data_IF_730919353026
#
_entry.id   IF_730919353026
#
_cell.length_a   1.000
_cell.length_b   1.000
_cell.length_c   1.000
_cell.angle_alpha   90.00
_cell.angle_beta   90.00
_cell.angle_gamma   90.00
#
_symmetry.space_group_name_H-M   'P 1'
#
loop_
_entity.id
_entity.type
_entity.pdbx_description
1 polymer ?
#
# COMPACT_ATOMS: atom_id res chain seq x y z
N UNK A 1 18.45 8.11 10.43
CA UNK A 1 18.01 8.25 9.51
C UNK A 1 16.58 9.62 10.11
N UNK A 2 15.99 10.47 9.87
CA UNK A 2 14.98 10.95 10.44
C UNK A 2 13.56 9.96 9.87
N UNK A 3 12.89 9.61 10.36
CA UNK A 3 11.59 9.12 9.86
C UNK A 3 10.69 9.78 10.43
N UNK A 4 9.27 9.77 9.20
CA UNK A 4 8.61 10.70 9.35
C UNK A 4 7.31 10.37 9.85
N UNK A 5 6.57 10.06 11.12
CA UNK A 5 5.55 9.63 11.52
C UNK A 5 4.10 9.89 10.85
N UNK A 6 3.69 10.38 9.70
CA UNK A 6 2.83 11.02 9.02
C UNK A 6 2.22 10.52 7.69
N UNK A 7 1.39 10.30 7.03
CA UNK A 7 0.78 9.79 5.96
C UNK A 7 1.22 11.01 4.97
N UNK A 8 0.97 12.51 5.46
CA UNK A 8 1.15 13.44 4.15
C UNK A 8 2.48 13.32 3.04
N UNK A 9 3.53 12.77 3.46
CA UNK A 9 3.73 12.63 2.81
C UNK A 9 4.12 11.39 1.57
N UNK A 10 3.21 10.66 1.47
CA UNK A 10 2.85 9.44 1.22
C UNK A 10 1.51 10.02 -0.24
N UNK A 11 0.84 11.00 1.17
CA UNK A 11 0.01 11.16 0.12
C UNK A 11 0.12 12.31 -0.68
N UNK A 12 1.18 13.14 -0.48
CA UNK A 12 1.84 14.58 -1.70
C UNK A 12 3.07 13.44 -2.62
N UNK A 13 3.09 12.42 -2.53
CA UNK A 13 4.30 11.50 -3.03
C UNK A 13 3.17 10.99 -4.20
N UNK A 14 1.86 10.42 -3.72
CA UNK A 14 0.78 9.60 -4.62
C UNK A 14 0.09 10.96 -5.31
N UNK A 15 0.05 12.28 -4.78
CA UNK A 15 -0.45 13.68 -5.58
C UNK A 15 0.40 13.68 -6.68
N UNK A 16 1.83 13.88 -6.38
CA UNK A 16 2.58 14.18 -7.53
C UNK A 16 3.43 13.14 -8.57
N UNK A 17 3.45 12.20 -8.25
CA UNK A 17 3.74 10.61 -8.81
C UNK A 17 2.90 9.52 -8.67
N UNK A 18 1.34 9.36 -9.24
CA UNK A 18 0.69 8.28 -8.33
C UNK A 18 0.68 7.17 -9.28
N UNK A 19 1.78 7.06 -10.61
CA UNK A 19 1.62 5.99 -11.05
C UNK A 19 3.44 5.02 -10.79
N UNK A 20 4.16 6.16 -10.05
CA UNK A 20 6.05 6.08 -10.04
C UNK A 20 5.66 5.05 -8.45
N UNK A 21 4.71 4.96 -7.09
CA UNK A 21 5.01 4.46 -6.36
C UNK A 21 4.51 2.85 -6.19
N UNK A 22 5.65 1.53 -6.04
CA UNK A 22 5.36 0.79 -6.24
C UNK A 22 5.61 0.10 -4.80
N UNK A 23 5.02 -1.20 -4.70
CA UNK A 23 4.91 -1.75 -3.51
C UNK A 23 6.18 -2.88 -3.46
N UNK A 24 7.38 -2.48 -2.63
CA UNK A 24 8.60 -3.42 -2.76
C UNK A 24 8.53 -4.34 -1.84
N UNK A 25 8.15 -4.39 -0.44
CA UNK A 25 8.18 -5.22 0.64
C UNK A 25 7.11 -5.88 1.26
N UNK A 26 6.95 -6.69 1.60
CA UNK A 26 6.01 -7.27 2.49
C UNK A 26 6.44 -8.23 3.53
N UNK A 27 6.48 -7.14 5.10
CA UNK A 27 6.68 -7.73 5.89
C UNK A 27 5.72 -8.81 6.48
N UNK A 28 5.65 -9.67 6.84
CA UNK A 28 4.36 -10.46 7.25
C UNK A 28 4.55 -9.95 9.35
N UNK A 29 3.07 -9.94 9.43
CA UNK A 29 1.96 -9.96 8.92
C UNK A 29 1.48 -8.62 8.52
N UNK A 30 1.80 -7.48 8.94
CA UNK A 30 1.12 -6.25 8.65
C UNK A 30 1.73 -5.11 8.06
N UNK A 31 3.19 -5.42 7.68
CA UNK A 31 4.34 -4.60 7.02
C UNK A 31 4.16 -4.10 5.59
N UNK A 32 3.71 -2.89 5.17
CA UNK A 32 4.22 -2.90 3.71
C UNK A 32 5.00 -1.46 3.70
N UNK A 33 6.22 -1.92 2.68
CA UNK A 33 7.15 -1.01 2.12
C UNK A 33 6.73 -0.69 1.05
N UNK A 34 6.63 0.63 0.60
CA UNK A 34 6.55 0.90 -0.74
C UNK A 34 7.59 2.23 -1.33
N UNK A 35 7.95 2.16 -2.51
CA UNK A 35 8.82 2.94 -2.76
C UNK A 35 8.44 3.58 -4.00
N UNK A 36 8.87 5.16 -3.89
CA UNK A 36 8.39 5.99 -5.25
C UNK A 36 9.66 6.02 -5.93
N UNK A 37 10.03 5.43 -6.93
CA UNK A 37 10.51 5.37 -8.23
C UNK A 37 11.66 6.52 -8.72
N UNK A 38 10.45 8.00 -8.89
CA UNK A 38 10.72 9.26 -9.06
C UNK A 38 11.57 9.58 -7.88
N UNK A 39 11.15 9.91 -6.71
CA UNK A 39 11.40 10.82 -5.79
C UNK A 39 12.52 9.83 -4.76
N UNK A 40 12.46 8.31 -5.10
CA UNK A 40 13.13 7.69 -4.33
C UNK A 40 12.86 7.47 -2.57
N UNK A 41 11.70 8.06 -2.46
CA UNK A 41 11.26 8.14 -0.73
C UNK A 41 10.96 6.73 -0.89
N UNK A 42 10.87 6.44 0.66
CA UNK A 42 10.71 4.86 1.06
C UNK A 42 9.58 5.30 2.04
N UNK A 43 8.14 5.16 1.88
CA UNK A 43 7.12 4.46 2.45
C UNK A 43 7.16 3.24 3.26
N UNK A 44 6.54 3.46 4.69
CA UNK A 44 6.33 2.02 4.77
C UNK A 44 5.37 2.18 5.83
N UNK A 45 3.76 1.26 5.85
CA UNK A 45 2.93 1.50 6.12
C UNK A 45 2.36 0.38 6.98
N UNK A 46 1.96 0.23 8.01
CA UNK A 46 1.59 -0.86 9.14
C UNK A 46 -0.11 -1.03 9.19
N UNK A 47 -0.62 -2.22 8.23
CA UNK A 47 -1.68 -2.68 8.27
C UNK A 47 -2.74 -2.68 9.39
N UNK A 48 -4.15 -2.75 9.56
CA UNK A 48 -4.42 -3.09 10.64
C UNK A 48 -5.72 -4.20 10.19
N UNK A 49 -6.01 -3.88 8.92
CA UNK A 49 -7.52 -4.42 7.93
C UNK A 49 -7.17 -4.46 6.78
N UNK A 50 -7.11 -5.42 6.32
CA UNK A 50 -7.41 -5.71 4.85
C UNK A 50 -8.45 -5.94 4.40
N UNK A 51 -9.08 -5.42 3.10
CA UNK A 51 -10.59 -5.42 2.52
C UNK A 51 -9.94 -5.49 1.06
N UNK A 52 -11.02 -6.70 0.65
CA UNK A 52 -10.51 -7.15 -0.83
C UNK A 52 -12.15 -7.02 -1.79
N UNK A 53 -11.50 -6.44 -2.70
CA UNK A 53 -12.59 -5.82 -3.62
C UNK A 53 -13.24 -7.21 -4.95
N UNK A 54 -14.12 -7.71 -4.32
CA UNK A 54 -14.85 -8.60 -5.08
C UNK A 54 -16.07 -8.14 -5.97
N UNK A 55 -15.88 -7.85 -7.55
CA UNK A 55 -17.22 -7.40 -8.06
C UNK A 55 -16.69 -5.80 -7.49
N UNK A 56 -18.36 -5.83 -7.29
CA UNK A 56 -18.75 -4.87 -6.16
C UNK A 56 -19.09 -4.37 -4.27
N UNK A 57 -18.31 -5.84 -4.44
CA UNK A 57 -18.56 -5.94 -3.01
C UNK A 57 -17.42 -5.76 -2.26
N UNK A 58 -16.95 -4.97 -1.29
CA UNK A 58 -16.10 -4.87 -0.31
C UNK A 58 -15.92 -5.84 0.81
N UNK A 59 -15.17 -6.96 0.86
CA UNK A 59 -15.47 -8.00 2.27
C UNK A 59 -14.30 -7.52 3.05
N UNK A 60 -14.18 -7.13 4.10
CA UNK A 60 -13.27 -7.36 5.29
C UNK A 60 -12.93 -8.69 5.82
N UNK A 61 -11.29 -8.77 5.76
CA UNK A 61 -10.71 -9.93 5.96
C UNK A 61 -10.11 -9.48 7.49
N UNK A 62 -10.07 -10.60 8.29
CA UNK A 62 -9.69 -10.50 9.62
C UNK A 62 -8.42 -11.06 9.76
N UNK A 63 -7.16 -9.74 9.16
CA UNK A 63 -5.73 -10.23 8.36
C UNK A 63 -5.84 -10.29 7.07
N UNK A 64 -4.53 -10.30 6.39
CA UNK A 64 -4.15 -10.82 5.01
C UNK A 64 -4.80 -11.95 4.22
N UNK A 65 -5.67 -10.84 3.45
CA UNK A 65 -6.38 -12.13 2.83
C UNK A 65 -5.43 -13.22 1.33
N UNK A 66 -5.69 -14.40 1.49
CA UNK A 66 -4.89 -15.25 0.57
C UNK A 66 -4.82 -14.75 -0.69
N UNK A 67 -5.29 -14.62 -1.28
CA UNK A 67 -5.52 -13.71 -2.69
C UNK A 67 -4.53 -12.94 -2.40
N UNK A 68 -4.25 -11.59 -1.31
CA UNK A 68 -2.75 -11.16 -1.43
C UNK A 68 -1.44 -11.33 -1.36
N UNK A 69 -1.61 -12.43 -0.27
CA UNK A 69 -0.63 -13.16 -0.13
C UNK A 69 -0.30 -13.71 -1.23
N UNK A 70 -1.16 -14.78 -2.45
CA UNK A 70 -0.57 -14.91 -3.69
C UNK A 70 -0.06 -14.01 -4.54
N UNK A 71 -0.91 -13.02 -4.45
CA UNK A 71 -0.68 -12.01 -5.28
C UNK A 71 1.15 -11.13 -5.27
N UNK A 72 0.98 -10.89 -3.98
CA UNK A 72 2.87 -10.44 -3.52
C UNK A 72 3.69 -11.14 -3.98
N UNK A 73 3.56 -12.09 -3.76
CA UNK A 73 4.55 -13.51 -4.17
C UNK A 73 4.65 -13.57 -5.24
N UNK A 74 3.40 -13.81 -5.80
CA UNK A 74 4.01 -13.74 -7.68
C UNK A 74 3.81 -13.02 -8.20
N UNK A 75 3.34 -11.83 -7.77
CA UNK A 75 3.69 -10.61 -9.00
C UNK A 75 4.32 -9.26 -7.88
N UNK A 76 4.74 -9.20 -7.26
CA UNK A 76 5.79 -8.22 -6.33
C UNK A 76 5.55 -6.76 -7.23
N UNK A 77 6.33 -7.07 -8.39
CA UNK A 77 6.41 -5.77 -9.27
C UNK A 77 5.31 -4.75 -9.80
N UNK A 78 4.24 -5.35 -9.61
CA UNK A 78 2.77 -5.05 -10.46
C UNK A 78 1.77 -4.60 -9.51
N UNK A 79 2.27 -4.99 -8.39
CA UNK A 79 1.66 -4.06 -7.15
C UNK A 79 1.69 -2.96 -6.96
N UNK A 80 0.77 -1.54 -7.42
CA UNK A 80 1.39 -0.61 -6.83
C UNK A 80 0.02 0.30 -6.17
N UNK A 81 0.65 1.46 -5.70
CA UNK A 81 -0.51 2.66 -4.58
C UNK A 81 -1.73 2.38 -5.79
N UNK A 82 -3.12 2.80 -5.81
CA UNK A 82 -4.00 3.27 -6.81
C UNK A 82 -4.83 4.57 -6.00
N UNK A 83 -4.67 4.49 -4.76
CA UNK A 83 -5.19 5.68 -3.90
C UNK A 83 -4.53 5.11 -2.73
N UNK A 84 -4.67 6.95 -2.04
CA UNK A 84 -4.58 7.25 -0.87
C UNK A 84 -5.20 8.47 -0.05
N UNK A 85 -6.28 7.70 0.99
CA UNK A 85 -6.60 8.45 1.93
C UNK A 85 -6.31 8.39 2.90
N UNK A 86 -5.44 9.54 3.89
CA UNK A 86 -5.26 10.16 4.62
C UNK A 86 -6.37 10.39 5.63
N UNK A 87 -7.18 11.20 5.90
CA UNK A 87 -8.87 11.56 6.22
C UNK A 87 -8.80 9.92 6.51
N UNK A 88 -9.12 9.15 6.35
CA UNK A 88 -9.75 7.81 6.47
C UNK A 88 -8.30 6.61 6.53
N UNK A 89 -7.37 6.97 6.56
CA UNK A 89 -6.07 6.36 6.98
C UNK A 89 -6.45 4.90 6.34
N UNK A 90 -6.83 5.32 4.89
CA UNK A 90 -6.79 3.77 4.04
C UNK A 90 -6.17 4.26 2.73
N UNK A 91 -5.19 2.91 2.06
CA UNK A 91 -4.78 3.07 1.43
C UNK A 91 -5.36 1.55 0.24
N UNK A 92 -4.95 2.19 -1.10
CA UNK A 92 -5.45 0.94 -2.24
C UNK A 92 -4.51 0.57 -2.64
N UNK A 93 -4.43 -0.92 -3.12
CA UNK A 93 -2.93 -0.99 -3.50
C UNK A 93 -3.99 -2.16 -4.98
N UNK A 94 -2.80 -1.71 -5.98
CA UNK A 94 -3.56 -2.64 -7.49
C UNK A 94 -2.66 -3.27 -8.00
N UNK A 95 -3.26 -4.67 -7.79
CA UNK A 95 -2.16 -5.17 -8.93
C UNK A 95 -2.74 -5.30 -10.68
N UNK A 96 -1.69 -4.85 -11.50
CA UNK A 96 -1.94 -4.84 -13.11
C UNK A 96 -2.31 -6.37 -13.23
N UNK A 97 -1.65 -7.50 -12.75
CA UNK A 97 -2.11 -8.84 -13.70
C UNK A 97 -3.12 -9.38 -12.97
N UNK A 98 -3.27 -9.42 -11.64
CA UNK A 98 -4.14 -10.06 -11.30
C UNK A 98 -5.58 -9.14 -11.75
N UNK A 99 -5.40 -7.82 -11.89
CA UNK A 99 -6.75 -6.62 -11.55
C UNK A 99 -7.47 -6.57 -10.59
N UNK A 100 -7.51 -7.37 -9.42
CA UNK A 100 -7.73 -6.98 -7.68
C UNK A 100 -7.49 -5.66 -7.72
N UNK A 101 -8.05 -5.05 -6.44
CA UNK A 101 -7.68 -4.16 -5.61
C UNK A 101 -7.81 -4.73 -4.38
N UNK A 102 -7.05 -4.34 -3.37
CA UNK A 102 -7.11 -4.34 -1.71
C UNK A 102 -7.32 -3.03 -1.22
N UNK A 103 -8.60 -2.49 -0.68
CA UNK A 103 -8.16 -1.62 0.52
C UNK A 103 -7.93 -1.94 1.73
N UNK A 104 -6.67 -1.11 2.15
CA UNK A 104 -5.93 -1.34 3.49
C UNK A 104 -6.11 -0.45 4.43
N UNK A 105 -6.62 -0.58 5.56
CA UNK A 105 -6.51 0.68 6.66
C UNK A 105 -5.10 0.67 7.17
N UNK A 106 -5.17 1.47 7.33
CA UNK A 106 -3.26 1.64 7.88
C UNK A 106 -3.75 2.23 9.50
N UNK A 107 -2.85 1.65 10.11
CA UNK A 107 -2.43 2.43 11.59
C UNK A 107 -1.56 3.59 11.66
N UNK A 108 -0.59 2.98 10.96
CA UNK A 108 0.19 3.86 10.80
C UNK A 108 1.57 4.06 10.21
N UNK A 109 1.64 5.42 9.37
CA UNK A 109 2.45 5.48 8.24
C UNK A 109 4.13 6.46 8.66
N UNK A 110 5.09 5.39 7.76
CA UNK A 110 6.36 6.08 8.24
C UNK A 110 6.80 6.12 6.89
N UNK A 111 7.40 7.36 7.09
CA UNK A 111 8.50 7.90 5.71
C UNK A 111 9.49 8.14 5.70
N UNK A 112 10.89 7.65 5.02
CA UNK A 112 12.35 7.81 5.33
C UNK A 112 12.45 8.37 3.93
N UNK A 113 13.06 9.39 4.58
CA UNK A 113 13.96 10.57 2.96
C UNK A 113 15.15 9.63 2.48
N UNK A 114 15.43 9.63 1.57
CA UNK A 114 16.59 9.23 0.86
C UNK A 114 18.10 9.65 1.73
#
# INVERSE_FOLDING_TARGET
MPVFHSGAFLQQCFAVHPLSLTVKVWLQPDKIGVLCTQCQMRHRLTSETFYVHVGSEIIASSGTPKSFQHCVTDHPEELRIGAVDIDQKTVQLRCRLCHQAYRVDVRAFETYRP
#
